data_IF_775565552192
#
_entry.id   IF_775565552192
#
_cell.length_a   1.000
_cell.length_b   1.000
_cell.length_c   1.000
_cell.angle_alpha   90.00
_cell.angle_beta   90.00
_cell.angle_gamma   90.00
#
_symmetry.space_group_name_H-M   'P 1'
#
loop_
_entity.id
_entity.type
_entity.pdbx_description
1 polymer ?
#
# COMPACT_ATOMS: atom_id res chain seq x y z
N UNK A 1 1.45 -11.40 -33.87
CA UNK A 1 2.02 -9.98 -33.15
C UNK A 1 1.24 -8.67 -33.76
N UNK A 2 0.89 -8.49 -35.00
CA UNK A 2 -0.09 -7.57 -35.44
C UNK A 2 -1.88 -7.26 -35.01
N UNK A 3 -2.11 -8.59 -34.32
CA UNK A 3 -3.36 -8.92 -33.26
C UNK A 3 -3.17 -8.67 -31.79
N UNK A 4 -2.20 -8.82 -31.26
CA UNK A 4 -1.86 -8.16 -30.25
C UNK A 4 -1.54 -6.85 -29.76
N UNK A 5 -1.29 -6.06 -30.40
CA UNK A 5 -1.03 -5.12 -30.66
C UNK A 5 -2.02 -4.36 -31.16
N UNK A 6 -2.96 -4.48 -31.89
CA UNK A 6 -4.63 -3.97 -32.12
C UNK A 6 -5.06 -3.99 -30.63
N UNK A 7 -5.10 -5.28 -30.28
CA UNK A 7 -5.84 -5.70 -28.78
C UNK A 7 -5.49 -4.47 -27.82
N UNK A 8 -4.04 -4.52 -27.78
CA UNK A 8 -3.58 -3.30 -27.02
C UNK A 8 -4.52 -1.98 -26.96
N UNK A 9 -4.37 -1.87 -28.14
CA UNK A 9 -4.63 -0.04 -28.43
C UNK A 9 -6.30 -0.24 -28.53
N UNK A 10 -6.60 -1.25 -28.59
CA UNK A 10 -8.38 -1.42 -28.24
C UNK A 10 -8.56 -1.17 -26.70
N UNK A 11 -8.17 -1.87 -26.03
CA UNK A 11 -7.86 -1.76 -24.40
C UNK A 11 -8.00 -0.77 -24.06
N UNK A 12 -6.62 0.22 -24.20
CA UNK A 12 -6.07 1.55 -24.17
C UNK A 12 -7.29 2.55 -24.31
N UNK A 13 -7.77 1.91 -25.70
CA UNK A 13 -8.82 3.40 -26.44
C UNK A 13 -10.28 2.94 -25.00
N UNK A 14 -10.49 2.12 -25.02
CA UNK A 14 -11.31 1.86 -23.93
C UNK A 14 -10.98 2.21 -22.38
N UNK A 15 -10.24 2.15 -22.31
CA UNK A 15 -9.14 2.64 -20.65
C UNK A 15 -9.77 4.17 -20.60
N UNK A 16 -9.34 4.71 -21.99
CA UNK A 16 -9.12 6.24 -21.94
C UNK A 16 -10.47 6.88 -21.92
N UNK A 17 -11.37 6.08 -22.64
CA UNK A 17 -12.87 6.16 -23.23
C UNK A 17 -13.66 6.58 -21.69
N UNK A 18 -13.59 4.87 -20.77
CA UNK A 18 -13.99 5.18 -19.74
C UNK A 18 -13.81 6.16 -18.38
N UNK A 19 -12.31 6.75 -18.08
CA UNK A 19 -11.89 7.77 -17.71
C UNK A 19 -12.36 9.17 -18.26
N UNK A 20 -12.68 9.33 -19.20
CA UNK A 20 -13.06 10.79 -20.11
C UNK A 20 -14.58 10.70 -19.50
N UNK A 21 -15.08 9.79 -20.07
CA UNK A 21 -16.54 9.57 -19.53
C UNK A 21 -17.40 9.64 -18.06
N UNK A 22 -16.28 9.12 -17.41
CA UNK A 22 -16.64 9.35 -15.69
C UNK A 22 -16.41 10.88 -14.97
N UNK A 23 -15.17 11.54 -15.99
CA UNK A 23 -15.03 12.88 -15.91
C UNK A 23 -16.22 14.08 -15.79
N UNK A 24 -16.58 13.98 -17.12
CA UNK A 24 -17.63 14.25 -18.17
C UNK A 24 -18.80 14.57 -17.63
N UNK A 25 -19.52 13.21 -17.01
CA UNK A 25 -20.30 13.12 -16.60
C UNK A 25 -20.66 13.47 -15.03
N UNK A 26 -19.40 13.23 -14.04
CA UNK A 26 -19.61 14.01 -12.89
C UNK A 26 -19.36 15.34 -13.27
N UNK A 27 -19.07 16.20 -14.17
CA UNK A 27 -18.87 17.73 -13.87
C UNK A 27 -20.02 18.24 -15.10
N UNK A 28 -21.00 17.56 -15.55
CA UNK A 28 -22.47 17.88 -16.35
C UNK A 28 -23.25 17.50 -14.74
N UNK A 29 -23.22 16.52 -14.34
CA UNK A 29 -23.93 15.72 -12.95
C UNK A 29 -23.78 17.32 -11.91
N UNK A 30 -22.67 17.50 -11.75
CA UNK A 30 -22.46 18.70 -10.65
C UNK A 30 -22.81 20.14 -11.61
N UNK A 31 -22.92 20.80 -12.68
CA UNK A 31 -23.30 21.79 -13.43
C UNK A 31 -24.86 21.63 -13.60
N UNK A 32 -25.46 20.72 -13.63
CA UNK A 32 -26.65 20.36 -13.58
C UNK A 32 -27.71 20.58 -12.60
N UNK A 33 -26.87 20.17 -10.92
CA UNK A 33 -27.35 19.92 -9.99
C UNK A 33 -27.64 18.77 -10.06
N UNK A 34 -27.91 18.00 -10.53
CA UNK A 34 -28.11 16.68 -10.36
C UNK A 34 -27.86 15.44 -9.24
N UNK A 35 -26.55 16.35 -8.85
CA UNK A 35 -25.73 15.65 -7.63
C UNK A 35 -25.88 17.39 -6.82
N UNK A 36 -25.48 16.85 -5.77
CA UNK A 36 -25.27 18.53 -4.92
C UNK A 36 -24.07 19.09 -4.56
N UNK A 37 -23.44 20.29 -5.48
CA UNK A 37 -22.26 20.47 -5.98
C UNK A 37 -21.65 21.09 -4.41
N UNK A 38 -22.03 21.01 -3.38
CA UNK A 38 -21.45 21.47 -2.34
C UNK A 38 -20.84 19.42 -1.92
N UNK A 39 -21.18 18.86 -2.16
CA UNK A 39 -20.77 17.61 -1.15
C UNK A 39 -20.03 16.88 -2.19
N UNK A 40 -20.07 16.85 -3.80
CA UNK A 40 -19.73 16.45 -5.03
C UNK A 40 -18.59 16.88 -6.12
N UNK A 41 -18.69 18.23 -5.43
CA UNK A 41 -18.09 19.34 -6.15
C UNK A 41 -17.92 19.30 -7.42
N UNK A 42 -16.88 19.79 -8.59
CA UNK A 42 -16.48 18.97 -9.84
C UNK A 42 -15.68 19.25 -10.24
N UNK A 43 -14.84 18.57 -11.30
CA UNK A 43 -13.51 18.03 -12.07
C UNK A 43 -13.05 19.76 -12.34
N UNK A 44 -13.83 21.04 -12.54
CA UNK A 44 -13.34 22.09 -13.09
C UNK A 44 -12.69 22.47 -11.45
N UNK A 45 -13.53 22.47 -10.67
CA UNK A 45 -13.22 23.51 -9.41
C UNK A 45 -12.12 22.67 -8.59
N UNK A 46 -11.82 21.53 -8.70
CA UNK A 46 -11.09 20.67 -8.12
C UNK A 46 -9.72 20.96 -8.79
N UNK A 47 -9.84 21.19 -10.25
CA UNK A 47 -8.36 21.56 -10.95
C UNK A 47 -8.12 22.93 -10.66
N UNK A 48 -8.83 23.91 -10.55
CA UNK A 48 -8.65 25.23 -9.85
C UNK A 48 -8.02 25.31 -8.66
N UNK A 49 -8.36 24.46 -7.37
CA UNK A 49 -7.90 24.25 -6.31
C UNK A 49 -6.67 23.73 -6.79
N UNK A 50 -6.86 22.61 -7.26
CA UNK A 50 -5.26 21.83 -7.24
C UNK A 50 -4.10 22.78 -7.62
N UNK A 51 -4.28 24.28 -8.77
CA UNK A 51 -3.14 24.81 -9.36
C UNK A 51 -3.10 26.34 -8.24
N UNK A 52 -4.34 26.35 -7.59
CA UNK A 52 -4.18 27.50 -6.46
C UNK A 52 -3.03 26.77 -5.68
N UNK A 53 -3.23 25.56 -4.99
CA UNK A 53 -2.68 24.76 -4.04
C UNK A 53 -0.90 24.20 -4.40
N UNK A 54 -1.03 24.15 -5.64
CA UNK A 54 0.50 23.77 -6.24
C UNK A 54 1.42 25.30 -5.69
N UNK A 55 0.80 26.77 -6.16
CA UNK A 55 1.43 27.63 -6.19
C UNK A 55 1.76 28.40 -5.06
N UNK A 56 0.68 27.93 -3.85
CA UNK A 56 0.98 28.45 -2.75
C UNK A 56 1.87 27.36 -1.82
N UNK A 57 2.11 26.08 -2.35
CA UNK A 57 3.16 25.48 -2.11
C UNK A 57 3.27 23.98 -0.94
N UNK A 58 1.73 24.54 -0.41
CA UNK A 58 0.81 24.07 0.67
C UNK A 58 0.49 22.19 0.02
N UNK A 59 -0.13 22.14 -0.97
CA UNK A 59 -0.49 20.83 -1.69
C UNK A 59 1.14 19.90 -1.44
N UNK A 60 2.24 21.01 -2.27
CA UNK A 60 3.51 20.09 -2.29
C UNK A 60 3.70 19.58 -0.88
N UNK A 61 3.93 20.80 -0.05
CA UNK A 61 4.50 20.27 1.71
C UNK A 61 3.53 18.94 2.23
N UNK A 62 2.03 19.13 2.07
CA UNK A 62 1.56 17.69 2.69
C UNK A 62 2.07 16.39 1.77
N UNK A 63 1.47 16.45 0.02
CA UNK A 63 2.04 15.51 -0.26
C UNK A 63 3.10 15.03 0.07
N UNK A 64 4.65 15.62 0.03
CA UNK A 64 5.60 15.07 0.76
C UNK A 64 5.51 14.63 1.69
N UNK A 65 5.06 14.99 3.00
CA UNK A 65 5.08 14.09 4.28
C UNK A 65 4.47 12.92 4.25
N UNK A 66 2.87 13.06 3.75
CA UNK A 66 2.49 12.04 3.55
C UNK A 66 3.17 10.66 2.26
N UNK A 67 3.66 11.06 1.29
CA UNK A 67 4.98 10.32 0.64
C UNK A 67 5.60 9.43 1.45
N UNK A 68 6.51 10.30 2.18
CA UNK A 68 7.76 9.82 2.83
C UNK A 68 7.09 8.94 4.15
N UNK A 69 5.98 9.24 5.02
CA UNK A 69 5.45 7.96 6.07
C UNK A 69 5.25 7.05 5.08
N UNK A 70 4.62 7.25 4.04
CA UNK A 70 3.93 6.06 3.33
C UNK A 70 4.73 5.32 2.68
N UNK A 71 6.13 5.83 2.07
CA UNK A 71 7.08 4.93 2.01
C UNK A 71 8.24 4.19 3.17
N UNK A 72 8.10 4.93 3.93
CA UNK A 72 9.13 4.68 5.36
C UNK A 72 8.26 3.24 5.58
N UNK A 73 6.72 3.86 6.25
CA UNK A 73 6.08 2.40 6.84
C UNK A 73 5.93 1.20 5.89
N UNK A 74 5.92 1.49 4.29
CA UNK A 74 6.04 0.00 3.26
C UNK A 74 6.99 -0.25 3.49
N UNK A 75 8.74 0.19 3.70
CA UNK A 75 9.44 -0.06 3.63
C UNK A 75 10.00 -0.91 5.01
N UNK A 76 9.76 -0.39 6.02
CA UNK A 76 9.93 -0.61 7.27
C UNK A 76 8.99 -1.76 7.53
N UNK A 77 7.76 -1.54 6.71
CA UNK A 77 6.75 -3.04 7.32
C UNK A 77 7.04 -4.16 6.50
N UNK A 78 7.28 -4.08 5.36
CA UNK A 78 8.01 -5.35 4.96
C UNK A 78 8.58 -5.58 5.05
N UNK A 79 10.34 -4.76 5.49
CA UNK A 79 11.52 -5.81 5.92
C UNK A 79 11.24 -6.45 7.02
N UNK A 80 10.70 -5.88 8.15
CA UNK A 80 10.59 -6.29 9.22
C UNK A 80 9.30 -7.71 9.25
N UNK A 81 8.27 -7.56 8.25
CA UNK A 81 7.66 -8.60 8.06
C UNK A 81 8.24 -9.46 7.40
N UNK A 82 8.98 -9.78 6.79
CA UNK A 82 10.05 -10.89 5.79
C UNK A 82 10.56 -11.10 6.68
N UNK A 83 11.49 -10.51 7.63
CA UNK A 83 12.34 -10.94 8.81
C UNK A 83 11.75 -12.33 9.74
N UNK A 84 10.55 -11.81 9.97
CA UNK A 84 9.40 -12.15 11.01
C UNK A 84 9.12 -13.82 10.55
N UNK A 85 9.04 -13.70 9.39
CA UNK A 85 8.57 -14.81 8.48
C UNK A 85 9.67 -16.14 8.25
N UNK A 86 10.98 -15.43 8.13
CA UNK A 86 12.29 -16.29 8.17
C UNK A 86 12.43 -16.79 9.36
N UNK A 87 12.29 -16.08 10.61
CA UNK A 87 12.60 -16.52 11.79
C UNK A 87 11.35 -17.41 11.91
N UNK A 88 10.14 -17.41 11.73
CA UNK A 88 8.89 -18.33 12.44
C UNK A 88 9.22 -19.66 11.16
N UNK A 89 9.89 -19.34 10.17
CA UNK A 89 10.44 -20.61 9.36
C UNK A 89 11.38 -21.61 10.12
N UNK A 90 12.33 -20.64 10.59
CA UNK A 90 13.69 -21.61 11.14
C UNK A 90 13.30 -22.01 12.21
N UNK A 91 12.30 -21.27 13.00
CA UNK A 91 12.08 -21.93 14.67
C UNK A 91 10.31 -22.35 14.51
N UNK A 92 10.16 -23.72 14.43
CA UNK A 92 8.76 -24.38 14.02
C UNK A 92 8.26 -24.36 15.56
N UNK A 93 9.03 -24.08 16.54
CA UNK A 93 8.48 -24.05 17.67
C UNK A 93 7.92 -23.20 18.17
N UNK A 94 8.69 -21.27 17.73
CA UNK A 94 7.99 -20.63 17.91
C UNK A 94 6.75 -19.87 17.06
N UNK A 95 6.84 -20.64 15.62
CA UNK A 95 5.74 -20.42 14.95
C UNK A 95 4.27 -21.11 15.72
N UNK A 96 4.82 -22.36 15.90
CA UNK A 96 3.40 -23.17 16.67
C UNK A 96 2.76 -22.16 17.97
N UNK A 97 4.03 -21.71 18.69
CA UNK A 97 3.02 -20.53 19.48
C UNK A 97 2.69 -19.45 19.47
N UNK A 98 3.67 -18.75 18.24
CA UNK A 98 2.75 -17.45 17.57
C UNK A 98 1.94 -17.46 16.49
N UNK A 99 1.54 -18.59 15.95
CA UNK A 99 0.27 -19.00 14.73
C UNK A 99 -1.27 -18.48 14.99
N UNK A 100 -1.47 -18.92 16.42
CA UNK A 100 -3.10 -18.61 17.28
C UNK A 100 -3.03 -16.92 16.91
N UNK A 101 -1.79 -15.96 17.77
CA UNK A 101 -1.57 -14.69 18.20
C UNK A 101 -1.83 -13.91 16.37
N UNK A 102 -0.84 -14.51 15.57
CA UNK A 102 -1.14 -14.12 13.85
C UNK A 102 -2.21 -14.11 13.38
N UNK A 103 -2.89 -15.04 13.51
CA UNK A 103 -4.37 -15.24 13.45
C UNK A 103 -5.09 -14.03 14.13
N UNK A 104 -4.94 -14.28 15.06
CA UNK A 104 -5.98 -12.88 15.76
C UNK A 104 -5.26 -11.27 15.92
N UNK A 105 -4.33 -10.87 15.27
CA UNK A 105 -3.71 -9.77 14.56
C UNK A 105 -4.06 -9.47 13.18
N UNK A 106 -4.41 -10.40 12.31
CA UNK A 106 -4.88 -10.46 11.12
C UNK A 106 -6.43 -9.99 11.73
N UNK A 107 -6.92 -10.89 12.55
CA UNK A 107 -8.49 -10.53 12.39
C UNK A 107 -9.26 -9.27 12.96
N UNK A 108 -7.68 -8.69 13.90
CA UNK A 108 -8.28 -7.56 14.21
C UNK A 108 -8.34 -6.14 13.44
N UNK A 109 -9.05 -5.26 13.59
CA UNK A 109 -8.94 -3.87 13.23
C UNK A 109 -7.90 -3.08 13.28
N UNK A 110 -6.69 -3.33 12.65
CA UNK A 110 -5.57 -2.66 12.87
C UNK A 110 -5.63 -1.05 13.36
N UNK A 111 -6.39 -0.41 12.59
CA UNK A 111 -7.12 1.09 12.64
C UNK A 111 -7.51 1.24 14.03
N UNK A 112 -7.71 0.37 14.92
CA UNK A 112 -7.75 0.92 16.46
C UNK A 112 -6.47 0.54 17.39
N UNK A 113 -5.33 0.59 16.37
CA UNK A 113 -4.07 0.50 17.35
C UNK A 113 -3.60 1.32 17.11
N UNK A 114 -3.94 2.60 16.36
CA UNK A 114 -4.08 4.04 16.07
C UNK A 114 -3.31 4.86 17.59
N UNK A 115 -4.80 4.63 18.67
CA UNK A 115 -4.30 5.62 19.57
C UNK A 115 -3.33 5.34 20.80
N UNK A 116 -3.35 3.70 20.87
CA UNK A 116 -2.27 3.02 21.57
C UNK A 116 -0.60 3.55 20.98
N UNK A 117 -0.61 3.62 19.87
CA UNK A 117 1.05 3.93 19.14
C UNK A 117 0.91 5.29 19.31
N UNK A 118 0.07 6.06 19.08
CA UNK A 118 -0.16 7.86 19.41
C UNK A 118 0.30 7.64 21.29
N UNK A 119 -0.38 7.40 21.98
CA UNK A 119 -0.10 7.36 23.05
C UNK A 119 1.45 6.76 23.48
N UNK A 120 2.06 5.79 23.03
CA UNK A 120 3.32 5.10 23.18
C UNK A 120 4.50 5.97 22.25
N UNK A 121 4.28 5.78 20.91
CA UNK A 121 5.75 6.63 20.55
C UNK A 121 5.20 8.30 20.71
N UNK A 122 4.41 9.08 20.66
CA UNK A 122 3.99 10.56 20.49
C UNK A 122 3.19 10.91 19.33
N UNK A 123 2.82 11.88 19.55
CA UNK A 123 2.04 12.67 18.46
C UNK A 123 2.56 12.90 17.05
N UNK A 124 3.53 12.06 16.96
CA UNK A 124 4.58 12.36 15.64
C UNK A 124 4.63 11.84 14.67
N UNK A 125 5.54 11.52 13.42
CA UNK A 125 5.69 10.84 12.20
C UNK A 125 6.19 9.64 12.14
N UNK A 126 6.62 8.99 13.74
CA UNK A 126 6.96 7.46 14.08
C UNK A 126 5.95 7.10 14.33
N UNK A 127 4.56 7.74 15.08
CA UNK A 127 3.78 6.60 15.52
C UNK A 127 2.34 6.50 13.97
N UNK A 128 2.89 7.34 13.21
CA UNK A 128 1.73 7.13 11.81
C UNK A 128 3.07 6.43 11.18
N UNK A 129 4.14 6.54 10.89
CA UNK A 129 4.62 5.26 10.24
C UNK A 129 4.42 4.32 10.71
N UNK A 130 4.64 3.86 12.45
CA UNK A 130 4.65 2.53 12.83
C UNK A 130 2.92 1.86 12.49
N UNK A 131 1.70 3.12 12.18
CA UNK A 131 0.08 2.82 12.32
C UNK A 131 0.11 2.27 10.59
N UNK A 132 1.46 2.72 9.53
CA UNK A 132 1.25 2.30 8.04
C UNK A 132 2.14 0.67 8.13
N UNK A 133 3.65 0.86 8.83
CA UNK A 133 4.32 -0.79 9.21
C UNK A 133 3.29 -1.84 9.89
N UNK A 134 2.81 -1.90 10.87
CA UNK A 134 1.93 -2.81 11.95
C UNK A 134 0.90 -3.42 11.02
N UNK A 135 0.46 -3.04 9.77
CA UNK A 135 -0.71 -4.18 8.70
C UNK A 135 0.22 -4.30 7.88
N UNK A 136 1.59 -3.83 7.17
CA UNK A 136 2.67 -4.49 6.61
C UNK A 136 2.84 -5.75 7.14
N UNK A 137 3.20 -5.91 8.29
CA UNK A 137 4.31 -6.47 9.00
C UNK A 137 3.60 -7.88 8.89
N UNK A 138 2.34 -7.61 9.60
CA UNK A 138 0.86 -8.58 9.69
C UNK A 138 1.19 -9.81 8.39
N UNK A 139 0.91 -8.81 7.72
CA UNK A 139 0.68 -9.52 6.46
C UNK A 139 0.75 -9.88 5.39
N UNK A 140 2.86 -9.33 5.89
CA UNK A 140 3.91 -9.77 5.15
C UNK A 140 4.35 -10.83 5.98
N UNK A 141 4.41 -11.26 7.16
CA UNK A 141 4.48 -11.90 7.83
C UNK A 141 3.95 -13.45 7.44
N UNK A 142 2.33 -13.23 7.37
CA UNK A 142 1.66 -14.19 7.55
C UNK A 142 2.17 -15.12 6.00
N UNK A 143 2.13 -14.50 4.55
CA UNK A 143 2.08 -14.46 3.32
C UNK A 143 3.22 -15.05 3.35
N UNK A 144 4.39 -14.14 3.48
CA UNK A 144 5.62 -15.22 2.93
C UNK A 144 5.71 -15.88 4.18
N UNK A 145 5.37 -16.29 5.34
CA UNK A 145 5.31 -17.17 5.96
C UNK A 145 5.31 -18.56 5.39
N UNK A 146 3.56 -18.48 5.19
CA UNK A 146 3.22 -19.58 4.21
C UNK A 146 3.33 -19.91 3.07
N UNK A 147 4.32 -19.08 1.98
CA UNK A 147 5.11 -19.34 1.08
C UNK A 147 6.35 -20.34 1.47
N UNK A 148 6.94 -19.99 2.26
CA UNK A 148 7.93 -20.78 3.14
C UNK A 148 7.65 -22.03 2.92
N UNK A 149 6.51 -22.55 4.00
CA UNK A 149 6.08 -23.79 3.89
C UNK A 149 4.93 -24.48 2.75
N UNK A 150 5.11 -24.04 2.08
CA UNK A 150 4.32 -24.68 0.93
C UNK A 150 5.51 -25.05 -0.67
N UNK A 151 6.39 -24.61 -0.24
CA UNK A 151 7.77 -25.04 -1.14
C UNK A 151 7.64 -26.88 -0.92
N UNK A 152 7.99 -27.17 -2.30
CA UNK A 152 7.54 -28.75 -2.11
C UNK A 152 9.24 -29.28 -1.56
N UNK A 153 8.36 -29.92 -0.59
CA UNK A 153 9.18 -30.49 0.26
C UNK A 153 10.69 -31.43 -0.43
N UNK A 154 10.14 -32.15 -1.80
CA UNK A 154 11.46 -32.52 -3.01
C UNK A 154 12.60 -31.83 -3.09
N UNK A 155 12.29 -30.33 -3.10
CA UNK A 155 13.59 -29.63 -3.40
C UNK A 155 14.57 -29.73 -1.97
N UNK A 156 13.73 -29.86 -0.78
CA UNK A 156 14.62 -30.12 0.23
C UNK A 156 15.26 -31.72 0.06
N UNK A 157 14.19 -32.40 0.06
CA UNK A 157 14.75 -33.75 0.20
C UNK A 157 16.26 -34.08 -0.93
N UNK A 158 15.98 -33.66 -1.73
CA UNK A 158 17.21 -33.53 -2.96
C UNK A 158 18.35 -32.71 -2.12
N UNK A 159 18.05 -31.43 -1.66
CA UNK A 159 19.39 -30.81 -1.13
C UNK A 159 20.16 -31.59 0.04
N UNK A 160 18.94 -32.70 1.11
CA UNK A 160 19.21 -33.56 1.86
C UNK A 160 20.13 -34.51 1.32
N UNK A 161 19.71 -35.15 0.28
CA UNK A 161 20.99 -36.53 0.06
C UNK A 161 22.53 -35.87 -0.51
N UNK A 162 22.39 -34.67 -0.77
CA UNK A 162 23.94 -33.87 -0.93
C UNK A 162 24.48 -33.68 0.01
N UNK A 163 24.19 -33.26 1.16
CA UNK A 163 23.99 -33.32 2.77
C UNK A 163 24.21 -32.19 3.17
N UNK A 164 23.36 -31.20 2.40
CA UNK A 164 23.04 -30.12 3.09
C UNK A 164 22.46 -29.51 3.86
N UNK A 165 23.49 -28.29 4.70
CA UNK A 165 23.08 -27.49 5.67
C UNK A 165 21.30 -27.07 5.80
N UNK A 166 20.54 -27.02 7.21
CA UNK A 166 19.27 -26.27 7.17
C UNK A 166 19.41 -24.47 6.61
N UNK A 167 20.77 -24.05 6.25
CA UNK A 167 21.02 -22.64 6.23
C UNK A 167 20.97 -22.52 4.56
N UNK A 168 21.32 -23.47 3.40
CA UNK A 168 21.44 -24.07 2.93
C UNK A 168 20.10 -24.30 2.17
N UNK A 169 19.24 -25.00 3.11
CA UNK A 169 17.76 -25.09 2.72
C UNK A 169 17.26 -23.91 1.94
N UNK A 170 17.31 -22.95 3.18
CA UNK A 170 16.66 -21.95 3.08
C UNK A 170 17.11 -20.91 2.05
N UNK A 171 18.27 -20.91 1.86
CA UNK A 171 19.02 -19.79 0.63
C UNK A 171 18.50 -20.06 -0.41
N UNK A 172 18.90 -21.24 -1.06
CA UNK A 172 19.08 -22.28 -2.08
C UNK A 172 17.88 -22.81 -2.71
N UNK A 173 16.72 -23.27 -1.75
CA UNK A 173 15.32 -23.73 -2.32
C UNK A 173 14.28 -22.67 -1.87
N UNK A 174 14.16 -22.19 -0.56
CA UNK A 174 13.04 -21.66 0.48
C UNK A 174 13.15 -20.04 -0.39
N UNK A 175 14.23 -19.52 0.05
CA UNK A 175 14.17 -18.33 -0.57
C UNK A 175 14.10 -17.77 -1.91
N UNK A 176 14.61 -18.68 -2.57
CA UNK A 176 13.93 -18.62 -4.72
C UNK A 176 12.76 -19.11 -4.81
N UNK A 177 12.62 -20.33 -4.24
CA UNK A 177 10.88 -20.53 -4.46
C UNK A 177 9.66 -19.52 -4.25
N UNK A 178 10.30 -18.61 -3.04
CA UNK A 178 8.98 -17.42 -2.22
C UNK A 178 8.99 -16.29 -2.97
N UNK A 179 10.21 -16.07 -3.61
CA UNK A 179 10.69 -14.72 -4.14
C UNK A 179 9.62 -14.57 -5.35
N UNK A 180 8.79 -15.02 -5.92
CA UNK A 180 7.27 -14.11 -6.52
C UNK A 180 6.58 -13.76 -5.46
N UNK A 181 6.70 -14.73 -4.13
CA UNK A 181 5.64 -14.32 -3.43
C UNK A 181 5.87 -13.03 -2.52
N UNK A 182 7.44 -13.24 -2.19
CA UNK A 182 7.69 -11.77 -1.86
C UNK A 182 7.61 -10.31 -2.34
N UNK A 183 7.73 -10.77 -3.30
CA UNK A 183 7.71 -9.64 -4.69
C UNK A 183 5.84 -9.47 -4.66
N UNK A 184 5.30 -10.26 -4.51
CA UNK A 184 3.74 -9.87 -4.84
C UNK A 184 3.39 -9.80 -3.71
N UNK A 185 3.59 -9.81 -2.81
CA UNK A 185 3.60 -8.80 -1.22
C UNK A 185 3.56 -7.65 -1.02
N UNK A 186 4.79 -7.01 -2.00
CA UNK A 186 5.28 -5.49 -1.97
C UNK A 186 3.84 -5.06 -2.80
N UNK A 187 3.46 -5.51 -3.48
CA UNK A 187 2.03 -4.88 -4.44
C UNK A 187 1.15 -4.71 -3.35
N UNK A 188 0.77 -5.73 -2.86
CA UNK A 188 -0.51 -5.59 -2.03
C UNK A 188 0.03 -4.26 -0.51
N UNK A 189 1.53 -4.68 0.22
CA UNK A 189 1.42 -3.69 1.26
C UNK A 189 1.61 -2.15 0.72
N UNK A 190 1.71 -2.35 -0.69
CA UNK A 190 1.74 -0.59 -1.29
C UNK A 190 0.21 -0.02 -0.71
N UNK A 191 -0.73 -0.62 -1.21
CA UNK A 191 -2.06 -0.35 -1.13
C UNK A 191 -2.50 -0.19 0.97
N UNK A 192 -1.85 -1.29 1.59
CA UNK A 192 -2.02 -1.41 2.98
C UNK A 192 -1.52 -0.11 3.64
N UNK A 193 -0.19 0.13 3.32
CA UNK A 193 0.42 1.01 3.66
C UNK A 193 -0.28 2.93 3.46
N UNK A 194 -0.52 2.68 2.71
CA UNK A 194 -1.27 4.08 2.26
C UNK A 194 -2.84 4.23 3.40
N UNK A 195 -3.56 2.74 3.20
CA UNK A 195 -4.66 3.06 4.28
C UNK A 195 -4.31 3.15 5.85
N UNK A 196 -3.06 2.50 6.40
CA UNK A 196 -2.56 2.81 7.77
C UNK A 196 -2.03 4.02 7.91
N UNK A 197 -1.28 4.86 6.82
CA UNK A 197 -0.58 5.87 6.91
C UNK A 197 -2.06 7.42 6.85
N UNK A 198 -2.31 7.34 6.14
CA UNK A 198 -3.63 8.08 6.57
C UNK A 198 -4.44 8.16 7.56
N UNK A 199 -5.07 7.22 8.03
CA UNK A 199 -5.68 6.59 8.92
C UNK A 199 -4.46 7.20 10.45
N UNK A 200 -3.05 7.09 10.32
CA UNK A 200 -2.58 7.49 11.35
C UNK A 200 -2.12 8.97 11.25
N UNK A 201 -2.41 9.54 9.94
CA UNK A 201 -2.86 11.01 9.58
C UNK A 201 -4.03 11.61 10.19
N UNK A 202 -5.47 11.11 10.25
CA UNK A 202 -6.35 11.27 10.66
C UNK A 202 -6.72 11.70 11.87
N UNK A 203 -5.69 10.54 13.06
CA UNK A 203 -6.05 10.87 14.20
C UNK A 203 -5.12 11.95 14.75
N UNK A 204 -4.02 12.35 14.48
CA UNK A 204 -2.59 13.29 15.42
C UNK A 204 -2.14 14.38 14.28
N UNK A 205 -2.12 13.96 13.02
CA UNK A 205 -1.67 15.07 12.10
C UNK A 205 -1.75 16.67 12.01
N UNK A 206 -1.06 17.23 11.82
CA UNK A 206 -1.28 18.40 11.84
C UNK A 206 -0.30 18.79 9.89
N UNK A 207 0.11 17.87 9.53
CA UNK A 207 0.15 17.89 7.88
C UNK A 207 -0.07 16.31 7.09
N UNK A 208 -0.21 16.69 6.06
CA UNK A 208 -0.61 15.64 4.72
C UNK A 208 -1.77 15.39 4.66
N UNK A 209 -2.00 14.77 3.07
CA UNK A 209 -3.04 14.22 2.53
C UNK A 209 -4.49 13.70 3.16
N UNK A 210 -4.22 12.82 4.29
CA UNK A 210 -4.96 12.37 5.13
C UNK A 210 -5.54 13.87 6.28
N UNK A 211 -4.58 14.58 6.59
CA UNK A 211 -4.93 16.03 7.61
C UNK A 211 -5.74 17.26 6.38
N UNK A 212 -5.71 17.11 5.10
CA UNK A 212 -6.29 17.84 4.58
C UNK A 212 -7.84 17.58 4.13
N UNK A 213 -7.57 15.74 3.85
CA UNK A 213 -8.83 15.14 4.13
C UNK A 213 -10.15 15.35 5.43
N UNK A 214 -9.55 15.09 6.63
CA UNK A 214 -10.29 15.74 7.50
C UNK A 214 -10.54 16.95 7.82
N UNK A 215 -9.68 18.08 7.94
CA UNK A 215 -9.75 19.65 8.17
C UNK A 215 -11.07 19.95 6.77
N UNK A 216 -10.58 19.65 5.66
CA UNK A 216 -11.87 19.98 4.43
C UNK A 216 -13.20 19.66 4.92
N UNK A 217 -13.11 17.93 5.35
CA UNK A 217 -14.15 17.56 5.85
C UNK A 217 -14.86 18.42 7.10
N UNK A 218 -14.40 18.99 8.15
CA UNK A 218 -14.65 19.51 9.31
C UNK A 218 -15.13 21.22 9.32
N UNK A 219 -14.40 21.63 7.85
CA UNK A 219 -14.83 22.95 7.15
C UNK A 219 -15.77 23.08 6.25
N UNK A 220 -16.26 22.03 6.07
CA UNK A 220 -17.44 21.69 4.94
C UNK A 220 -17.27 22.11 3.24
N UNK A 221 -15.91 21.96 3.31
CA UNK A 221 -15.12 21.69 1.98
C UNK A 221 -14.59 20.44 1.61
N UNK A 222 -15.60 20.12 0.56
CA UNK A 222 -15.55 18.96 -0.09
C UNK A 222 -14.52 19.00 -1.32
N UNK A 223 -14.45 20.51 -2.12
CA UNK A 223 -13.32 20.15 -2.65
C UNK A 223 -12.00 20.11 -2.72
N UNK A 224 -12.01 20.41 -0.90
CA UNK A 224 -10.57 20.36 -0.45
C UNK A 224 -10.37 18.72 -0.49
N UNK A 225 -11.39 17.93 0.17
CA UNK A 225 -11.23 16.59 0.27
C UNK A 225 -11.03 15.52 -0.80
N UNK A 226 -12.01 16.01 -2.12
CA UNK A 226 -11.86 15.41 -3.46
C UNK A 226 -10.81 15.55 -4.08
N UNK A 227 -9.60 16.92 -3.80
CA UNK A 227 -8.72 17.07 -4.23
C UNK A 227 -7.40 16.14 -3.59
N UNK A 228 -7.72 15.94 -2.08
CA UNK A 228 -6.94 14.79 -1.36
C UNK A 228 -6.66 13.24 -2.24
N UNK A 229 -8.06 13.77 -2.07
CA UNK A 229 -8.35 11.71 -2.10
C UNK A 229 -7.92 11.30 -3.73
N UNK A 230 -8.08 12.74 -4.91
CA UNK A 230 -7.72 12.68 -6.40
C UNK A 230 -6.23 12.32 -6.25
N UNK A 231 -5.48 12.41 -4.95
CA UNK A 231 -4.03 12.92 -4.98
C UNK A 231 -3.57 11.83 -4.54
N UNK A 232 -4.03 11.51 -3.54
CA UNK A 232 -3.72 9.95 -2.69
C UNK A 232 -3.90 9.08 -3.99
N UNK A 233 -5.43 8.82 -4.88
CA UNK A 233 -5.19 7.80 -6.04
C UNK A 233 -4.07 7.82 -6.77
N UNK A 234 -3.49 8.86 -7.70
CA UNK A 234 -2.43 9.42 -8.23
C UNK A 234 -1.19 8.36 -7.59
N UNK A 235 -1.01 8.93 -6.35
CA UNK A 235 0.69 8.79 -5.84
C UNK A 235 0.38 7.56 -5.41
N UNK A 236 -0.45 6.57 -4.75
CA UNK A 236 -0.99 5.05 -4.80
C UNK A 236 -0.54 4.65 -6.35
N UNK A 237 -0.92 4.95 -7.39
CA UNK A 237 -1.15 4.48 -8.45
C UNK A 237 0.25 4.23 -9.38
N UNK A 238 1.41 5.25 -8.79
CA UNK A 238 2.37 5.61 -9.23
C UNK A 238 3.24 4.83 -8.19
N UNK A 239 2.79 4.91 -7.41
CA UNK A 239 3.78 3.59 -6.31
C UNK A 239 3.03 2.16 -6.43
N UNK A 240 2.24 2.08 -6.99
CA UNK A 240 2.34 0.65 -7.26
C UNK A 240 2.83 0.18 -8.63
N UNK A 241 3.12 0.74 -9.82
CA UNK A 241 3.75 0.87 -10.67
C UNK A 241 4.57 0.73 -10.92
N UNK A 242 5.18 1.94 -9.54
CA UNK A 242 6.68 1.75 -9.55
C UNK A 242 7.54 0.10 -8.70
N UNK A 243 6.48 -0.15 -8.05
CA UNK A 243 6.90 -1.71 -7.15
C UNK A 243 6.28 -3.00 -8.61
N UNK A 244 5.70 -2.41 -9.08
CA UNK A 244 5.15 -3.48 -10.27
C UNK A 244 6.19 -3.57 -11.61
N UNK A 245 7.08 -2.10 -11.55
CA UNK A 245 8.29 -2.15 -13.03
C UNK A 245 9.35 -3.25 -12.14
N UNK A 246 9.47 -2.96 -10.51
CA UNK A 246 10.59 -3.24 -10.04
C UNK A 246 10.54 -5.04 -10.16
N UNK A 247 9.45 -5.15 -10.10
CA UNK A 247 8.54 -6.78 -9.66
C UNK A 247 9.40 -7.60 -10.92
N UNK A 248 8.87 -7.23 -12.45
CA UNK A 248 9.14 -7.89 -13.33
C UNK A 248 10.51 -7.30 -13.82
N UNK A 249 11.48 -6.49 -13.39
CA UNK A 249 12.92 -6.23 -13.61
C UNK A 249 13.75 -7.61 -12.74
N UNK A 250 12.96 -7.79 -11.35
CA UNK A 250 13.74 -8.52 -10.34
C UNK A 250 13.17 -10.43 -10.95
N UNK A 251 11.89 -10.84 -11.09
CA UNK A 251 11.74 -11.80 -11.68
C UNK A 251 12.41 -12.33 -12.91
N UNK A 252 12.92 -11.07 -14.17
CA UNK A 252 13.43 -11.21 -15.14
C UNK A 252 15.29 -12.07 -14.84
N UNK A 253 15.51 -11.85 -13.41
CA UNK A 253 16.37 -12.21 -12.84
C UNK A 253 16.87 -13.11 -11.97
N UNK A 254 15.75 -13.73 -11.29
CA UNK A 254 15.50 -15.01 -10.59
C UNK A 254 15.58 -15.85 -11.39
#
# INVERSE_FOLDING_TARGET
MAYEKREKQIVRFFQVIIVITFFSLWEIASRFHWIDPLLFSSPSSIWYLFITKIRDHTLLTHTTVTLTETVLGFIVGTMIGVCFAAILWWFPRVSKIVDPYLVILNAMPKVALGPILIVALGPNMTSIVAMGAIISIIITTIVVYTSFKEVDANYIKVLQTFGATKRQWFTEAILPASFPTIISTLKVNVGLSWVGVIVGEFLVSKQGLGYMIIYGFQVFNFTLVLLSLLMIALLSSIMYQLVGWLEKKLMKRA
#
